data_IF_187164374843
#
_entry.id   IF_187164374843
#
_cell.length_a   1.000
_cell.length_b   1.000
_cell.length_c   1.000
_cell.angle_alpha   90.00
_cell.angle_beta   90.00
_cell.angle_gamma   90.00
#
_symmetry.space_group_name_H-M   'P 1'
#
loop_
_entity.id
_entity.type
_entity.pdbx_description
1 polymer ?
#
# COMPACT_ATOMS: atom_id res chain seq x y z
N UNK A 1 11.30 0.88 19.32
CA UNK A 1 11.08 -0.88 19.10
C UNK A 1 9.36 -0.53 19.16
N UNK A 2 8.56 -0.79 18.10
CA UNK A 2 6.94 -1.07 18.79
C UNK A 2 7.21 -1.88 18.00
N UNK A 3 6.58 -3.28 19.60
CA UNK A 3 6.03 -4.35 19.30
C UNK A 3 4.50 -4.56 18.76
N UNK A 4 4.58 -4.89 16.87
CA UNK A 4 3.74 -5.27 16.41
C UNK A 4 2.45 -6.36 16.87
N UNK A 5 1.21 -5.22 17.75
CA UNK A 5 0.31 -5.88 18.05
C UNK A 5 -0.10 -6.89 17.30
N UNK A 6 0.11 -7.44 16.12
CA UNK A 6 -0.39 -8.37 15.53
C UNK A 6 -0.34 -9.52 16.20
N UNK A 7 -2.13 -10.11 16.87
CA UNK A 7 -1.83 -11.28 17.41
C UNK A 7 -1.70 -12.71 16.26
N UNK A 8 -1.89 -13.79 16.38
CA UNK A 8 -1.45 -14.88 16.13
C UNK A 8 -2.77 -14.84 15.29
N UNK A 9 -2.91 -15.70 13.63
CA UNK A 9 -3.94 -15.54 12.63
C UNK A 9 -4.25 -14.11 12.20
N UNK A 10 -3.63 -12.81 12.73
CA UNK A 10 -4.46 -11.65 12.05
C UNK A 10 -4.86 -11.93 10.73
N UNK A 11 -6.16 -11.35 10.12
CA UNK A 11 -6.59 -10.96 8.79
C UNK A 11 -5.47 -10.11 7.94
N UNK A 12 -5.76 -10.00 6.41
CA UNK A 12 -4.86 -9.62 5.81
C UNK A 12 -5.31 -7.51 6.24
N UNK A 13 -6.34 -7.58 6.25
CA UNK A 13 -6.74 -6.46 6.04
C UNK A 13 -5.91 -5.70 7.82
N UNK A 14 -5.61 -6.12 8.80
CA UNK A 14 -4.95 -5.77 9.98
C UNK A 14 -3.36 -5.66 9.58
N UNK A 15 -3.35 -7.09 8.96
CA UNK A 15 -1.42 -6.89 8.22
C UNK A 15 -1.18 -5.79 7.48
N UNK A 16 -2.24 -5.22 6.75
CA UNK A 16 -2.32 -4.57 5.91
C UNK A 16 -2.25 -2.97 6.57
N UNK A 17 -3.15 -2.89 7.53
CA UNK A 17 -3.46 -1.19 8.31
C UNK A 17 -1.61 -1.41 9.08
N UNK A 18 -1.00 -1.98 9.52
CA UNK A 18 0.04 -1.99 10.13
C UNK A 18 0.92 -1.62 9.15
N UNK A 19 1.35 -2.51 7.52
CA UNK A 19 2.21 -1.97 7.45
C UNK A 19 1.93 -0.97 6.75
N UNK A 20 1.10 -0.07 6.47
CA UNK A 20 0.68 1.37 6.29
C UNK A 20 1.35 2.30 7.50
N UNK A 21 0.97 1.44 8.42
CA UNK A 21 1.32 2.52 9.72
C UNK A 21 3.04 2.30 9.89
N UNK A 22 3.57 1.28 9.46
CA UNK A 22 5.06 1.27 9.22
C UNK A 22 5.75 2.41 9.02
N UNK A 23 5.26 2.89 7.93
CA UNK A 23 6.11 4.40 7.39
C UNK A 23 5.38 5.84 8.12
N UNK A 24 6.59 6.67 8.22
CA UNK A 24 6.75 7.67 8.93
C UNK A 24 5.93 8.82 8.06
N UNK A 25 5.60 10.41 8.38
CA UNK A 25 4.68 11.38 8.17
C UNK A 25 5.78 11.76 6.47
N UNK A 26 7.61 11.32 6.65
CA UNK A 26 7.95 11.85 5.23
C UNK A 26 7.87 10.46 4.33
N UNK A 27 7.60 9.43 4.65
CA UNK A 27 7.33 7.76 4.00
C UNK A 27 8.78 7.24 4.30
N UNK A 28 9.38 7.32 5.45
CA UNK A 28 10.29 6.42 5.63
C UNK A 28 9.99 5.05 6.58
N UNK A 29 10.36 4.21 5.97
CA UNK A 29 10.27 2.53 6.53
C UNK A 29 11.31 3.13 7.78
N UNK A 30 10.87 2.85 8.69
CA UNK A 30 11.91 2.77 10.23
C UNK A 30 11.77 1.10 10.54
N UNK A 31 12.98 1.05 11.01
CA UNK A 31 13.14 -0.61 11.21
C UNK A 31 12.38 -2.19 11.18
N UNK A 32 11.41 -1.58 10.35
CA UNK A 32 10.41 -2.87 10.28
C UNK A 32 10.13 -3.06 9.45
N UNK A 33 10.66 -4.87 9.49
CA UNK A 33 10.40 -5.83 8.01
C UNK A 33 9.09 -6.29 7.22
N UNK A 34 8.04 -5.91 8.23
CA UNK A 34 6.60 -6.47 8.53
C UNK A 34 6.24 -5.98 6.93
N UNK A 35 6.27 -4.53 6.16
CA UNK A 35 5.87 -4.57 5.01
C UNK A 35 6.68 -5.36 3.96
N UNK A 36 7.78 -5.58 4.16
CA UNK A 36 8.86 -6.10 3.02
C UNK A 36 8.33 -7.69 3.08
N UNK A 37 8.18 -8.57 4.35
CA UNK A 37 8.04 -9.70 4.25
C UNK A 37 6.33 -9.88 3.76
N UNK A 38 5.60 -8.84 4.45
CA UNK A 38 4.41 -9.28 3.61
C UNK A 38 4.41 -9.24 1.85
N UNK A 39 5.30 -8.12 1.45
CA UNK A 39 5.40 -8.12 -0.20
C UNK A 39 6.33 -8.84 -0.67
N UNK A 40 6.97 -9.86 -0.48
CA UNK A 40 7.72 -11.23 -0.57
C UNK A 40 6.92 -11.80 -0.30
N UNK A 41 5.52 -12.27 0.72
CA UNK A 41 5.58 -13.38 0.96
C UNK A 41 3.82 -13.25 0.50
N UNK A 42 3.19 -12.57 0.00
CA UNK A 42 1.67 -12.34 -0.09
C UNK A 42 1.40 -13.61 -1.26
N UNK A 43 2.07 -13.90 -2.53
CA UNK A 43 1.53 -14.73 -3.21
C UNK A 43 1.23 -16.16 -3.15
N UNK A 44 1.75 -16.46 -1.45
CA UNK A 44 1.51 -17.82 -0.93
C UNK A 44 -0.29 -17.61 -0.77
N UNK A 45 -0.70 -16.87 -0.48
CA UNK A 45 -1.87 -16.41 0.22
C UNK A 45 -2.80 -16.03 -1.17
N UNK A 46 -2.70 -14.92 -1.68
CA UNK A 46 -3.59 -14.23 -2.52
C UNK A 46 -2.66 -13.78 -3.51
N UNK A 47 -3.22 -13.33 -4.74
CA UNK A 47 -2.52 -12.52 -5.92
C UNK A 47 -2.25 -11.10 -5.70
N UNK A 48 -1.34 -11.12 -6.55
CA UNK A 48 -0.87 -9.19 -6.33
C UNK A 48 -2.03 -8.67 -6.30
N UNK A 49 -2.55 -8.70 -7.72
CA UNK A 49 -3.82 -8.30 -7.94
C UNK A 49 -5.22 -7.76 -6.76
N UNK A 50 -5.40 -8.90 -6.38
CA UNK A 50 -6.40 -8.56 -5.26
C UNK A 50 -5.91 -8.31 -3.91
N UNK A 51 -4.08 -8.21 -3.85
CA UNK A 51 -3.64 -7.35 -2.60
C UNK A 51 -3.47 -5.84 -2.62
N UNK A 52 -3.24 -5.26 -3.90
CA UNK A 52 -3.42 -4.03 -4.27
C UNK A 52 -4.69 -3.78 -4.67
N UNK A 53 -5.64 -4.15 -5.00
CA UNK A 53 -7.40 -3.99 -4.78
C UNK A 53 -7.73 -4.01 -3.65
N UNK A 54 -7.13 -4.77 -2.49
CA UNK A 54 -7.70 -4.46 -0.84
C UNK A 54 -6.91 -2.67 -0.52
N UNK A 55 -5.80 -2.43 -1.28
CA UNK A 55 -5.43 -1.69 -1.01
C UNK A 55 -5.85 -0.25 -1.44
N UNK A 56 -6.88 -0.12 -2.61
CA UNK A 56 -7.43 0.60 -2.78
C UNK A 56 -8.49 0.45 -2.22
N UNK A 57 -9.36 -0.12 -2.08
CA UNK A 57 -10.67 -0.07 -1.05
C UNK A 57 -10.33 0.68 0.12
N UNK A 58 -9.30 0.08 0.95
CA UNK A 58 -8.80 0.75 2.21
C UNK A 58 -8.54 2.29 1.45
N UNK A 59 -8.34 2.61 0.67
CA UNK A 59 -7.35 4.07 0.24
C UNK A 59 -9.11 4.94 -0.24
N UNK A 60 -10.21 4.20 -0.56
CA UNK A 60 -10.97 4.72 -1.26
C UNK A 60 -11.96 4.68 0.12
N UNK A 61 -12.50 3.73 0.90
CA UNK A 61 -13.43 3.45 1.87
C UNK A 61 -13.39 4.22 3.07
N UNK A 62 -12.46 4.74 2.89
CA UNK A 62 -11.31 5.79 4.15
C UNK A 62 -13.02 7.13 4.55
N UNK A 63 -13.14 7.00 5.96
CA UNK A 63 -14.35 7.95 6.12
C UNK A 63 -13.69 8.63 7.46
N UNK A 64 -12.87 8.52 8.05
CA UNK A 64 -12.77 9.34 9.46
C UNK A 64 -12.02 10.79 9.43
N UNK A 65 -11.99 11.27 10.19
CA UNK A 65 -10.86 12.43 10.56
C UNK A 65 -9.07 12.11 10.20
N UNK A 66 -9.15 10.83 10.54
CA UNK A 66 -7.47 10.92 10.10
C UNK A 66 -7.51 9.62 8.42
N UNK A 67 -8.38 10.36 7.77
CA UNK A 67 -8.22 9.57 6.57
C UNK A 67 -7.36 10.19 5.80
N UNK A 68 -6.92 11.10 5.62
CA UNK A 68 -6.20 11.93 4.39
C UNK A 68 -4.40 11.06 5.19
N UNK A 69 -4.39 11.42 6.18
CA UNK A 69 -3.51 10.16 6.89
C UNK A 69 -3.25 9.34 6.19
N UNK A 70 -4.26 7.97 6.78
CA UNK A 70 -4.45 6.91 6.63
C UNK A 70 -4.28 6.57 4.55
N UNK A 71 -4.72 7.22 3.36
CA UNK A 71 -4.12 7.41 2.66
C UNK A 71 -2.69 7.56 2.20
N UNK A 72 -2.58 8.38 2.67
CA UNK A 72 -1.10 8.77 2.05
C UNK A 72 0.27 7.45 3.34
N UNK A 73 -0.41 7.10 4.01
CA UNK A 73 0.12 5.97 4.13
C UNK A 73 0.56 4.79 3.42
N UNK A 74 -0.98 4.58 3.08
CA UNK A 74 -1.09 3.58 1.31
C UNK A 74 -0.44 4.17 0.43
N UNK A 75 -0.45 4.62 0.42
CA UNK A 75 0.38 5.66 -1.23
C UNK A 75 1.86 5.04 -0.97
N UNK A 76 2.49 5.16 0.27
CA UNK A 76 4.10 5.30 1.02
C UNK A 76 4.57 3.83 0.93
N UNK A 77 3.10 2.58 1.48
CA UNK A 77 3.12 1.05 1.09
C UNK A 77 3.31 0.75 -0.51
N UNK A 78 2.61 1.03 -1.16
CA UNK A 78 2.58 1.24 -2.74
C UNK A 78 3.68 1.80 -3.32
N UNK A 79 4.29 2.89 -3.32
CA UNK A 79 5.25 3.40 -3.52
C UNK A 79 6.85 2.16 -3.67
N UNK A 80 6.57 1.87 -2.15
CA UNK A 80 7.38 1.14 -1.73
C UNK A 80 7.62 -0.10 -1.96
N UNK A 81 6.59 -0.86 -2.76
CA UNK A 81 5.97 -1.95 -3.26
C UNK A 81 7.13 -1.76 -4.45
N UNK A 82 6.46 -0.77 -5.32
CA UNK A 82 6.90 -0.19 -6.59
C UNK A 82 8.63 -0.20 -6.76
N UNK A 83 8.80 0.51 -5.95
CA UNK A 83 10.34 0.87 -6.03
C UNK A 83 11.36 -0.47 -5.82
N UNK A 84 10.87 -1.36 -4.60
CA UNK A 84 11.38 -2.33 -3.98
C UNK A 84 11.08 -3.64 -5.37
N UNK A 85 9.86 -3.68 -5.91
CA UNK A 85 9.58 -5.42 -6.69
C UNK A 85 9.43 -4.83 -8.07
N UNK A 86 9.85 -3.75 -8.59
CA UNK A 86 9.47 -3.04 -9.86
C UNK A 86 8.87 -4.21 -11.22
N UNK A 87 9.56 -5.53 -10.74
CA UNK A 87 9.31 -6.04 -12.00
C UNK A 87 7.64 -7.15 -11.94
N UNK A 88 7.54 -6.89 -11.04
CA UNK A 88 6.20 -7.63 -10.83
C UNK A 88 4.87 -6.53 -11.16
N UNK A 89 5.31 -5.13 -11.13
CA UNK A 89 4.56 -4.09 -11.83
C UNK A 89 4.58 -4.18 -13.55
N UNK A 90 5.82 -4.67 -14.01
CA UNK A 90 5.90 -4.51 -15.51
C UNK A 90 5.68 -6.10 -16.04
N UNK A 91 5.08 -6.64 -15.04
CA UNK A 91 4.48 -8.26 -16.01
C UNK A 91 2.82 -8.63 -16.24
N UNK A 92 2.43 -8.02 -14.73
CA UNK A 92 1.28 -8.23 -14.46
C UNK A 92 0.35 -6.88 -14.81
N UNK A 93 -0.69 -6.96 -15.91
CA UNK A 93 -1.68 -5.95 -16.52
C UNK A 93 -2.31 -5.75 -15.51
N UNK A 94 -2.80 -6.74 -14.62
CA UNK A 94 -4.07 -6.01 -13.32
C UNK A 94 -3.60 -5.29 -12.59
N UNK A 95 -2.00 -5.44 -11.76
CA UNK A 95 -1.58 -4.75 -11.08
C UNK A 95 -0.95 -2.61 -11.71
N UNK A 96 -0.68 -3.24 -12.49
CA UNK A 96 -0.97 -1.75 -13.73
C UNK A 96 -2.10 -1.31 -13.92
N UNK A 97 -3.59 -1.85 -14.06
CA UNK A 97 -4.57 -0.71 -14.31
C UNK A 97 -4.76 -0.45 -12.80
N UNK A 98 -4.05 -1.56 -11.41
CA UNK A 98 -4.68 -0.85 -10.35
C UNK A 98 -4.11 -0.01 -9.90
N UNK A 99 -3.24 0.36 -10.28
CA UNK A 99 -1.79 1.71 -9.89
C UNK A 99 -2.63 2.83 -10.92
N UNK A 100 -3.11 2.29 -12.27
CA UNK A 100 -3.75 3.25 -12.87
C UNK A 100 -5.20 4.40 -12.22
N UNK A 101 -6.13 3.19 -11.74
CA UNK A 101 -7.17 3.35 -11.08
C UNK A 101 -6.95 4.09 -9.71
N UNK A 102 -5.66 3.89 -8.91
CA UNK A 102 -5.66 4.34 -7.62
C UNK A 102 -5.03 6.01 -7.79
N UNK A 103 -4.46 6.31 -9.19
CA UNK A 103 -4.16 7.63 -9.79
C UNK A 103 -5.52 8.46 -9.95
N UNK A 104 -6.71 7.63 -10.19
CA UNK A 104 -7.80 8.19 -10.72
C UNK A 104 -8.69 8.52 -9.40
N UNK A 105 -8.54 7.92 -8.36
CA UNK A 105 -9.24 8.10 -7.31
C UNK A 105 -8.81 9.10 -6.45
N UNK A 106 -7.09 8.99 -6.36
CA UNK A 106 -6.35 10.74 -5.67
C UNK A 106 -6.88 11.48 -6.41
N UNK A 107 -7.05 11.54 -7.76
CA UNK A 107 -7.18 12.55 -8.26
C UNK A 107 -8.72 13.70 -8.23
N UNK A 108 -9.35 12.50 -8.01
CA UNK A 108 -10.85 12.72 -7.81
C UNK A 108 -11.05 13.31 -6.14
N UNK A 109 -10.09 12.83 -5.42
CA UNK A 109 -9.93 13.42 -4.01
C UNK A 109 -9.03 14.61 -4.15
N UNK A 110 -8.51 15.11 -4.93
CA UNK A 110 -7.82 16.42 -4.98
C UNK A 110 -6.47 16.32 -4.38
N UNK A 111 -5.74 15.05 -4.16
CA UNK A 111 -4.73 14.72 -3.62
C UNK A 111 -3.28 14.87 -4.69
N UNK A 112 -3.25 15.68 -5.25
CA UNK A 112 -1.92 15.46 -6.11
C UNK A 112 -0.80 14.76 -5.57
N UNK A 113 -0.22 15.40 -4.27
CA UNK A 113 1.13 14.70 -3.98
C UNK A 113 0.59 13.26 -3.80
N UNK A 114 -0.43 12.16 -3.95
CA UNK A 114 -0.64 10.60 -3.95
C UNK A 114 -0.30 10.50 -5.56
N UNK A 115 -0.62 11.09 -6.00
CA UNK A 115 -0.38 10.66 -7.57
C UNK A 115 1.68 10.71 -8.04
N UNK A 116 1.80 11.51 -7.67
CA UNK A 116 3.52 11.26 -7.59
C UNK A 116 4.36 10.08 -7.06
N UNK A 117 3.84 9.53 -6.00
CA UNK A 117 3.99 8.61 -5.54
C UNK A 117 3.46 7.36 -6.03
N UNK A 118 3.02 7.39 -6.79
CA UNK A 118 2.24 5.75 -7.27
C UNK A 118 2.31 5.69 -8.57
N UNK A 119 3.68 6.25 -9.18
CA UNK A 119 4.46 6.63 -10.71
C UNK A 119 4.94 5.25 -10.99
N UNK A 120 4.86 4.37 -12.23
CA UNK A 120 5.61 3.14 -12.16
C UNK A 120 6.59 2.87 -12.93
N UNK A 121 6.43 4.35 -14.07
CA UNK A 121 7.80 4.49 -15.02
C UNK A 121 9.21 4.89 -14.63
N UNK A 122 9.61 4.18 -13.52
CA UNK A 122 10.69 5.12 -12.58
C UNK A 122 11.97 3.87 -13.13
#
# INVERSE_FOLDING_TARGET
MGASTLGKAASLDALLKECARAFDDNGELQANLLPRILLLMHRWYITSSELAGKLLMMYRDCKDDSCQRTRLKICYLMRYWIVTFPAEFNLDLGLIRLTEEFRDVAAQLGSQEHFKLLDIST
#
